data_IF_964541910319
#
_entry.id   IF_964541910319
#
_cell.length_a   1.000
_cell.length_b   1.000
_cell.length_c   1.000
_cell.angle_alpha   90.00
_cell.angle_beta   90.00
_cell.angle_gamma   90.00
#
_symmetry.space_group_name_H-M   'P 1'
#
loop_
_entity.id
_entity.type
_entity.pdbx_description
1 polymer ?
#
# COMPACT_ATOMS: atom_id res chain seq x y z
N UNK A 1 10.19 18.90 16.63
CA UNK A 1 10.87 19.07 15.56
C UNK A 1 11.43 20.43 15.46
N UNK A 2 12.54 20.43 14.53
CA UNK A 2 13.37 21.99 15.11
C UNK A 2 12.60 22.96 14.42
N UNK A 3 11.26 22.74 13.28
CA UNK A 3 10.68 23.81 13.09
C UNK A 3 9.55 24.13 13.88
N UNK A 4 9.43 25.60 14.10
CA UNK A 4 8.25 25.30 15.53
C UNK A 4 6.88 25.55 15.14
N UNK A 5 6.33 25.10 13.97
CA UNK A 5 4.90 25.21 13.77
C UNK A 5 4.72 24.37 12.81
N UNK A 6 5.69 22.64 13.46
CA UNK A 6 5.44 21.44 12.91
C UNK A 6 5.33 20.83 14.53
N UNK A 7 3.86 20.66 14.44
CA UNK A 7 3.80 20.49 16.32
C UNK A 7 3.32 18.77 16.24
N UNK A 8 3.59 17.68 16.86
CA UNK A 8 2.97 16.82 17.06
C UNK A 8 2.02 16.94 18.09
N UNK A 9 0.47 17.12 18.10
CA UNK A 9 -0.19 17.06 19.11
C UNK A 9 -1.33 16.31 19.27
N UNK A 10 -1.72 15.81 20.47
CA UNK A 10 -3.03 14.73 20.67
C UNK A 10 -4.42 15.21 20.25
N UNK A 11 -4.31 16.82 19.88
CA UNK A 11 -5.56 17.50 19.50
C UNK A 11 -5.93 17.29 18.36
N UNK A 12 -4.81 16.84 16.98
CA UNK A 12 -4.89 16.64 15.78
C UNK A 12 -4.21 15.14 15.60
N UNK A 13 -3.87 14.67 16.51
CA UNK A 13 -3.46 13.10 16.75
C UNK A 13 -3.84 12.37 17.66
N UNK A 14 -5.06 11.99 17.62
CA UNK A 14 -5.89 11.42 18.94
C UNK A 14 -5.36 10.30 19.54
N UNK A 15 -4.83 9.18 18.75
CA UNK A 15 -3.71 8.28 19.26
C UNK A 15 -3.00 8.24 20.25
N UNK A 16 -1.78 9.48 19.44
CA UNK A 16 -0.79 10.14 20.67
C UNK A 16 -1.65 10.32 22.55
N UNK A 17 -2.40 11.09 22.37
CA UNK A 17 -3.03 10.83 24.25
C UNK A 17 -3.14 9.36 24.63
N UNK A 18 -3.17 8.15 23.64
CA UNK A 18 -3.04 7.21 24.41
C UNK A 18 -1.54 6.44 24.82
N UNK A 19 -1.03 7.00 24.27
CA UNK A 19 1.13 6.85 24.88
C UNK A 19 1.13 7.91 25.87
N UNK A 20 0.15 7.98 26.86
CA UNK A 20 1.22 8.58 28.47
C UNK A 20 1.69 7.87 28.72
N UNK A 21 3.18 7.92 29.24
CA UNK A 21 4.35 7.29 29.67
C UNK A 21 4.92 6.75 28.79
N UNK A 22 4.57 6.61 27.59
CA UNK A 22 5.44 5.90 27.06
C UNK A 22 6.69 6.74 25.98
N UNK A 23 7.92 6.01 25.72
CA UNK A 23 8.67 6.68 24.75
C UNK A 23 8.14 7.04 23.61
N UNK A 24 8.59 7.94 23.23
CA UNK A 24 7.69 8.41 21.89
C UNK A 24 9.23 8.69 20.96
N UNK A 25 9.42 8.01 19.85
CA UNK A 25 10.37 8.30 18.55
C UNK A 25 10.08 9.28 17.80
N UNK A 26 10.64 10.68 17.38
CA UNK A 26 10.22 11.53 16.29
C UNK A 26 11.36 11.98 15.60
N UNK A 27 11.40 12.44 14.30
CA UNK A 27 12.38 12.68 13.85
C UNK A 27 12.79 14.69 14.13
N UNK A 28 13.71 14.78 13.37
CA UNK A 28 13.44 17.31 13.55
C UNK A 28 12.66 17.28 13.15
N UNK A 29 11.85 16.74 12.00
CA UNK A 29 10.98 17.47 10.75
C UNK A 29 11.59 17.86 9.69
N UNK A 30 13.02 17.84 9.50
CA UNK A 30 13.32 18.16 8.12
C UNK A 30 13.57 17.25 7.99
N UNK A 31 13.49 15.99 7.98
CA UNK A 31 13.48 14.81 7.31
C UNK A 31 12.48 13.69 7.78
N UNK A 32 12.18 12.33 6.83
CA UNK A 32 11.17 11.60 7.38
C UNK A 32 11.42 10.60 8.72
N UNK A 33 11.25 10.25 9.70
CA UNK A 33 11.79 9.53 10.85
C UNK A 33 12.16 7.96 10.06
N UNK A 34 11.32 7.59 8.83
CA UNK A 34 11.53 6.30 8.11
C UNK A 34 11.21 4.95 9.08
N UNK A 35 9.94 5.50 10.95
CA UNK A 35 9.81 4.37 11.46
C UNK A 35 9.28 3.33 10.19
N UNK A 36 8.68 3.64 9.42
CA UNK A 36 8.23 2.82 8.09
C UNK A 36 9.62 2.37 7.56
N UNK A 37 10.09 1.57 7.34
CA UNK A 37 9.28 0.87 7.75
C UNK A 37 10.89 0.27 9.10
N UNK A 38 11.75 0.62 9.18
CA UNK A 38 12.38 0.73 10.64
C UNK A 38 12.41 0.13 11.60
N UNK A 39 10.79 0.24 12.26
CA UNK A 39 10.41 -0.17 13.16
C UNK A 39 10.15 -2.09 12.90
N UNK A 40 9.52 -1.94 11.68
CA UNK A 40 9.38 -3.79 11.52
C UNK A 40 11.29 -4.00 11.56
N UNK A 41 12.02 -3.63 11.62
CA UNK A 41 13.45 -3.96 11.30
C UNK A 41 13.91 -4.34 12.32
N UNK A 42 13.45 -3.53 13.80
CA UNK A 42 13.72 -3.56 14.85
C UNK A 42 12.93 -4.44 15.57
N UNK A 43 12.32 -4.43 15.43
CA UNK A 43 11.06 -5.87 15.78
C UNK A 43 11.49 -7.02 15.88
N UNK A 44 11.47 -7.59 14.61
CA UNK A 44 12.02 -8.82 14.27
C UNK A 44 13.31 -8.53 15.06
N UNK A 45 14.69 -7.90 14.30
CA UNK A 45 16.15 -8.03 15.52
C UNK A 45 15.95 -8.23 16.84
N UNK A 46 14.62 -7.52 17.33
CA UNK A 46 14.83 -8.12 18.97
C UNK A 46 14.43 -9.14 19.31
N UNK A 47 13.40 -9.73 18.52
CA UNK A 47 12.81 -11.15 18.26
C UNK A 47 13.50 -12.26 18.37
N UNK A 48 14.68 -12.14 17.03
CA UNK A 48 15.75 -12.76 16.72
C UNK A 48 16.84 -12.75 17.85
N UNK A 49 17.37 -11.82 18.39
CA UNK A 49 18.01 -12.07 19.85
C UNK A 49 17.63 -12.39 20.90
N UNK A 50 16.50 -12.12 20.84
CA UNK A 50 15.96 -13.00 22.00
C UNK A 50 15.83 -14.20 21.85
N UNK A 51 15.61 -14.71 21.18
CA UNK A 51 15.48 -15.97 20.70
C UNK A 51 16.73 -17.46 20.57
N UNK A 52 17.63 -16.26 19.90
CA UNK A 52 19.30 -16.82 20.15
C UNK A 52 19.68 -16.69 21.35
N UNK A 53 19.64 -16.25 22.06
CA UNK A 53 19.96 -15.98 23.70
C UNK A 53 19.34 -16.53 24.70
N UNK A 54 18.30 -17.57 24.19
CA UNK A 54 17.10 -18.25 24.79
C UNK A 54 17.37 -19.96 24.27
N UNK A 55 18.79 -19.95 23.71
CA UNK A 55 19.45 -21.59 23.43
C UNK A 55 18.27 -22.89 23.63
N UNK A 56 17.40 -23.14 24.82
CA UNK A 56 16.65 -24.00 25.10
C UNK A 56 15.06 -23.76 24.50
N UNK A 57 14.36 -23.02 24.29
CA UNK A 57 13.45 -22.67 23.60
C UNK A 57 13.36 -23.57 21.87
N UNK A 58 12.13 -24.84 21.71
CA UNK A 58 11.88 -24.60 20.85
C UNK A 58 11.28 -24.22 19.85
N UNK A 59 11.63 -23.74 18.36
CA UNK A 59 10.77 -23.31 17.41
C UNK A 59 11.06 -23.59 16.53
N UNK A 60 10.11 -23.22 15.18
CA UNK A 60 9.99 -23.97 13.82
C UNK A 60 11.39 -23.18 13.34
N UNK A 61 11.69 -23.45 11.77
CA UNK A 61 12.48 -23.16 10.91
C UNK A 61 12.27 -21.29 10.84
N UNK A 62 12.74 -20.31 11.06
CA UNK A 62 12.80 -19.16 10.52
C UNK A 62 12.94 -18.31 9.72
N UNK A 63 12.84 -18.33 8.47
CA UNK A 63 13.37 -17.12 7.52
C UNK A 63 13.15 -15.69 7.79
N UNK A 64 13.96 -14.94 7.52
CA UNK A 64 13.65 -13.29 7.50
C UNK A 64 14.50 -12.93 6.47
N UNK A 65 13.89 -12.33 5.98
CA UNK A 65 13.77 -11.17 4.63
C UNK A 65 13.15 -9.85 4.91
N UNK A 66 14.53 -8.81 4.07
CA UNK A 66 14.66 -7.16 4.47
C UNK A 66 14.00 -7.40 2.97
N UNK A 67 13.53 -6.29 2.19
CA UNK A 67 13.44 -6.36 0.99
C UNK A 67 13.68 -4.90 0.74
N UNK A 68 14.04 -4.73 -0.55
CA UNK A 68 14.71 -2.97 -1.00
C UNK A 68 13.27 -2.74 -1.78
N UNK A 69 12.79 -1.44 -2.10
CA UNK A 69 12.28 -0.87 -3.38
C UNK A 69 10.34 -0.87 -2.56
N UNK A 70 10.35 -1.73 -1.40
CA UNK A 70 8.96 -1.73 -0.81
C UNK A 70 7.75 -0.43 -1.88
N UNK A 71 8.37 0.58 -0.85
CA UNK A 71 7.24 1.93 -1.05
C UNK A 71 7.24 2.20 -2.51
N UNK A 72 8.05 1.71 -3.54
CA UNK A 72 7.30 1.64 -5.19
C UNK A 72 6.99 0.32 -5.44
N UNK A 73 6.49 -0.37 -4.60
CA UNK A 73 6.10 -1.82 -4.92
C UNK A 73 6.50 -2.66 -5.46
N UNK A 74 7.98 -2.93 -5.50
CA UNK A 74 9.05 -3.72 -6.00
C UNK A 74 9.66 -4.64 -5.03
N UNK A 75 8.99 -4.54 -3.82
CA UNK A 75 10.05 -5.47 -2.63
C UNK A 75 10.01 -7.05 -3.11
N UNK A 76 9.07 -7.44 -3.62
CA UNK A 76 9.17 -8.54 -3.84
C UNK A 76 9.40 -8.95 -5.01
N UNK A 77 10.69 -9.55 -5.11
CA UNK A 77 11.35 -10.21 -6.81
C UNK A 77 10.73 -11.31 -6.92
N UNK A 78 10.96 -11.70 -8.31
CA UNK A 78 10.05 -12.94 -8.89
C UNK A 78 10.53 -14.13 -8.17
N UNK A 79 12.03 -14.44 -7.80
CA UNK A 79 12.33 -15.39 -6.92
C UNK A 79 12.31 -15.44 -5.14
N UNK A 80 11.39 -14.51 -4.78
CA UNK A 80 11.53 -14.46 -3.65
C UNK A 80 10.91 -15.13 -2.49
N UNK A 81 10.03 -15.61 -3.30
CA UNK A 81 9.24 -16.90 -2.44
C UNK A 81 9.82 -18.43 -2.42
N UNK A 82 10.41 -18.75 -3.51
CA UNK A 82 11.43 -19.90 -3.78
C UNK A 82 12.82 -19.74 -2.87
N UNK A 83 13.13 -18.53 -2.95
CA UNK A 83 14.10 -18.50 -1.75
C UNK A 83 13.69 -18.21 -0.30
N UNK A 84 12.52 -17.72 0.21
CA UNK A 84 11.77 -18.03 1.47
C UNK A 84 11.65 -19.59 1.92
N UNK A 85 11.04 -19.81 0.74
CA UNK A 85 10.44 -21.79 0.95
C UNK A 85 9.97 -21.80 2.05
N UNK A 86 8.71 -21.13 2.33
CA UNK A 86 8.19 -21.40 3.95
C UNK A 86 6.44 -21.58 3.38
N UNK A 87 5.68 -21.81 4.23
CA UNK A 87 4.38 -22.13 4.16
C UNK A 87 3.46 -20.93 4.26
N UNK A 88 4.21 -19.63 4.83
CA UNK A 88 3.42 -18.53 5.04
C UNK A 88 4.28 -17.83 5.63
N UNK A 89 3.96 -16.58 5.72
CA UNK A 89 4.69 -15.86 6.34
C UNK A 89 4.20 -14.57 6.56
N UNK A 90 4.45 -13.45 7.17
CA UNK A 90 3.89 -12.09 8.31
C UNK A 90 5.36 -11.08 7.86
N UNK A 91 4.38 -9.94 7.38
CA UNK A 91 5.00 -8.22 7.26
C UNK A 91 4.63 -8.02 9.06
N UNK A 92 5.82 -6.94 9.15
CA UNK A 92 6.18 -6.23 10.69
C UNK A 92 5.97 -5.06 9.88
N UNK A 93 5.08 -3.89 8.96
CA UNK A 93 4.78 -2.92 8.80
C UNK A 93 3.50 -2.16 8.86
N UNK A 94 2.76 -2.09 10.09
CA UNK A 94 1.40 -1.81 10.01
C UNK A 94 1.44 -0.74 11.22
N UNK A 95 0.14 -0.50 11.39
CA UNK A 95 0.47 0.84 12.19
C UNK A 95 -0.33 0.57 13.62
N UNK A 96 -1.76 1.21 13.98
CA UNK A 96 -1.62 0.63 15.65
C UNK A 96 -2.02 -0.61 16.38
N UNK A 97 -1.13 -0.56 17.82
CA UNK A 97 -1.40 -1.96 18.26
C UNK A 97 -3.03 -3.00 18.20
N UNK A 98 -2.72 -4.21 17.53
CA UNK A 98 -3.68 -5.09 17.40
C UNK A 98 -4.01 -4.83 15.97
N UNK A 99 -3.76 -4.15 15.12
CA UNK A 99 -3.81 -4.15 14.03
C UNK A 99 -3.59 -5.36 13.18
N UNK A 100 -4.49 -6.24 12.08
CA UNK A 100 -3.83 -7.43 11.55
C UNK A 100 -4.70 -6.47 9.93
N UNK A 101 -3.66 -6.47 9.23
CA UNK A 101 -4.45 -6.51 7.90
C UNK A 101 -4.26 -7.44 6.59
N UNK A 102 -5.35 -8.11 6.68
CA UNK A 102 -5.76 -9.35 5.74
C UNK A 102 -6.36 -8.63 4.61
N UNK A 103 -6.12 -7.58 3.82
CA UNK A 103 -7.16 -7.19 3.18
C UNK A 103 -6.79 -5.58 2.51
N UNK A 104 -6.26 -5.77 1.01
CA UNK A 104 -5.49 -4.83 0.53
C UNK A 104 -6.39 -4.29 -0.91
N UNK A 105 -6.25 -3.42 -1.15
CA UNK A 105 -6.52 -2.81 -2.48
C UNK A 105 -6.26 -4.48 -3.38
N UNK A 106 -6.90 -4.30 -3.90
CA UNK A 106 -6.26 -4.63 -6.11
C UNK A 106 -6.06 -3.51 -6.70
N UNK A 107 -5.30 -3.42 -7.58
CA UNK A 107 -4.42 -2.45 -8.25
C UNK A 107 -4.04 -2.83 -9.64
N UNK A 108 -4.78 -1.56 -10.69
CA UNK A 108 -4.31 -1.32 -12.24
C UNK A 108 -3.45 -0.07 -12.31
N UNK A 109 -2.96 0.26 -13.66
CA UNK A 109 -2.42 1.08 -13.85
C UNK A 109 -3.15 1.37 -15.43
N UNK A 110 -3.40 2.84 -15.58
CA UNK A 110 -3.65 2.85 -17.09
C UNK A 110 -2.88 3.79 -17.81
N UNK A 111 -2.82 3.84 -18.78
CA UNK A 111 -2.01 4.71 -19.91
C UNK A 111 -2.49 5.20 -21.15
N UNK A 112 -3.40 6.27 -21.25
CA UNK A 112 -3.48 7.12 -22.37
C UNK A 112 -3.00 7.87 -22.88
N UNK A 113 -2.27 6.93 -24.32
CA UNK A 113 -2.06 7.75 -25.35
C UNK A 113 -2.66 8.42 -26.76
N UNK A 114 -2.74 9.87 -26.50
CA UNK A 114 -3.54 10.77 -26.97
C UNK A 114 -2.42 11.42 -28.28
N UNK A 115 -2.40 11.26 -29.39
CA UNK A 115 -1.75 12.06 -31.07
C UNK A 115 -2.57 13.09 -31.47
N UNK A 116 -2.59 14.21 -31.24
CA UNK A 116 -3.13 14.91 -32.60
C UNK A 116 -2.70 15.17 -33.57
N UNK A 117 -2.88 16.06 -34.37
CA UNK A 117 -2.82 16.55 -35.50
C UNK A 117 -1.64 18.07 -35.52
N UNK A 118 -0.46 17.76 -35.71
CA UNK A 118 0.54 18.86 -35.92
C UNK A 118 0.36 19.99 -36.86
N UNK A 119 0.41 21.31 -37.39
CA UNK A 119 0.07 22.10 -37.91
C UNK A 119 0.81 23.67 -37.64
N UNK A 120 1.49 23.84 -38.30
CA UNK A 120 2.02 25.57 -38.18
C UNK A 120 0.66 26.52 -37.40
N UNK A 121 0.68 26.94 -36.14
CA UNK A 121 -0.39 27.65 -35.52
C UNK A 121 -0.93 29.05 -36.31
N UNK A 122 -0.06 29.35 -37.00
CA UNK A 122 -0.40 30.07 -38.61
C UNK A 122 -1.73 29.72 -38.99
N UNK A 123 -1.19 28.65 -39.67
CA UNK A 123 -2.39 27.85 -40.61
C UNK A 123 -3.26 26.82 -40.03
N UNK A 124 -3.54 26.85 -38.76
CA UNK A 124 -4.05 25.72 -37.79
C UNK A 124 -5.53 25.90 -37.96
N UNK A 125 -6.32 26.72 -38.25
CA UNK A 125 -7.60 26.74 -38.31
C UNK A 125 -8.66 25.60 -38.95
N UNK A 126 -9.49 25.09 -38.40
CA UNK A 126 -9.67 23.75 -38.67
C UNK A 126 -8.97 22.52 -38.89
N UNK A 127 -7.74 22.62 -39.10
CA UNK A 127 -6.69 21.69 -39.54
C UNK A 127 -6.13 20.91 -38.52
N UNK A 128 -6.00 21.88 -37.03
CA UNK A 128 -5.19 21.80 -35.92
C UNK A 128 -5.96 20.66 -35.04
N UNK A 129 -5.49 19.39 -34.57
CA UNK A 129 -5.90 19.04 -33.13
C UNK A 129 -4.95 19.16 -32.07
N UNK A 130 -5.13 19.55 -30.86
CA UNK A 130 -4.43 19.84 -29.92
C UNK A 130 -4.36 19.02 -28.89
N UNK A 131 -3.32 17.80 -28.81
CA UNK A 131 -3.52 16.89 -28.09
C UNK A 131 -3.46 17.22 -26.48
N UNK A 132 -3.15 18.58 -25.94
CA UNK A 132 -3.34 18.64 -24.74
C UNK A 132 -4.54 19.26 -24.04
N UNK A 133 -5.56 19.57 -25.35
CA UNK A 133 -6.97 20.08 -25.29
C UNK A 133 -7.77 18.53 -25.30
N UNK A 134 -7.59 17.44 -25.67
CA UNK A 134 -8.21 16.29 -25.36
C UNK A 134 -7.78 15.83 -24.30
N UNK A 135 -6.38 15.84 -24.11
CA UNK A 135 -5.94 15.08 -22.96
C UNK A 135 -6.48 16.01 -21.66
N UNK A 136 -6.99 17.12 -21.49
CA UNK A 136 -7.79 18.30 -20.33
C UNK A 136 -8.95 17.78 -20.41
N UNK A 137 -9.57 17.52 -21.48
CA UNK A 137 -11.30 17.00 -21.96
C UNK A 137 -11.27 15.42 -20.73
N UNK A 138 -10.33 14.66 -21.32
CA UNK A 138 -10.33 13.28 -20.65
C UNK A 138 -9.96 13.60 -18.92
N UNK A 139 -9.46 14.36 -18.69
CA UNK A 139 -9.80 15.04 -16.85
C UNK A 139 -10.81 15.62 -16.39
N UNK A 140 -11.21 16.50 -16.95
CA UNK A 140 -12.99 16.67 -16.47
C UNK A 140 -13.91 16.48 -16.76
N UNK A 141 -13.96 15.18 -17.91
CA UNK A 141 -15.19 14.55 -17.74
C UNK A 141 -15.05 12.99 -16.84
N UNK A 142 -13.91 13.52 -16.49
CA UNK A 142 -13.68 11.80 -15.06
C UNK A 142 -14.87 12.36 -14.47
N UNK A 143 -14.91 11.31 -13.11
CA UNK A 143 -16.74 11.96 -12.40
C UNK A 143 -15.98 12.29 -10.77
N UNK A 144 -14.69 13.60 -11.02
CA UNK A 144 -13.68 13.85 -9.76
C UNK A 144 -14.52 13.84 -8.62
N UNK A 145 -16.17 14.46 -8.38
CA UNK A 145 -16.76 14.25 -7.50
C UNK A 145 -16.79 12.99 -6.23
N UNK A 146 -16.43 11.48 -7.46
CA UNK A 146 -17.44 10.49 -6.54
C UNK A 146 -16.09 9.48 -6.41
N UNK A 147 -15.00 9.57 -7.52
CA UNK A 147 -14.18 8.26 -7.55
C UNK A 147 -12.81 8.71 -7.91
N UNK A 148 -12.08 10.04 -7.22
CA UNK A 148 -10.65 10.25 -6.82
C UNK A 148 -10.14 10.10 -5.18
N UNK A 149 -8.73 10.22 -5.40
CA UNK A 149 -8.60 9.81 -3.95
C UNK A 149 -8.89 11.01 -2.80
N UNK A 150 -9.10 12.37 -2.88
CA UNK A 150 -9.29 13.02 -2.28
C UNK A 150 -10.99 13.14 -1.89
N UNK A 151 -12.05 12.73 -2.67
CA UNK A 151 -12.90 12.69 -2.23
C UNK A 151 -13.74 10.78 -1.52
N UNK A 152 -13.04 9.87 -1.50
CA UNK A 152 -12.92 8.42 -1.09
C UNK A 152 -12.07 8.70 -0.03
N UNK A 153 -13.06 7.25 1.03
CA UNK A 153 -12.74 6.86 1.69
C UNK A 153 -13.08 4.87 2.02
N UNK A 154 -12.07 4.79 3.16
CA UNK A 154 -13.16 3.59 3.54
C UNK A 154 -12.92 2.21 2.50
N UNK A 155 -13.86 1.58 1.95
CA UNK A 155 -13.94 0.40 0.94
C UNK A 155 -13.90 1.22 -0.41
N UNK A 156 -13.85 2.44 -0.64
CA UNK A 156 -14.50 3.20 -1.80
C UNK A 156 -12.98 2.99 -2.46
N UNK A 157 -12.92 2.48 -3.86
CA UNK A 157 -11.91 2.71 -4.74
C UNK A 157 -12.12 3.94 -5.65
N UNK A 158 -10.95 3.96 -5.98
CA UNK A 158 -10.46 5.04 -6.87
C UNK A 158 -9.81 5.41 -8.03
N UNK A 159 -10.18 6.06 -9.06
CA UNK A 159 -8.94 6.21 -10.35
C UNK A 159 -8.49 7.59 -9.77
N UNK A 160 -6.78 7.95 -10.28
CA UNK A 160 -6.26 8.98 -9.85
C UNK A 160 -5.11 8.98 -10.92
N UNK A 161 -5.18 10.07 -11.19
CA UNK A 161 -4.27 10.70 -12.65
C UNK A 161 -2.89 11.12 -11.60
N UNK A 162 -1.71 10.36 -12.02
CA UNK A 162 -0.86 10.71 -11.58
C UNK A 162 0.45 11.68 -12.40
N UNK A 163 0.31 11.53 -14.14
CA UNK A 163 0.90 12.06 -14.79
C UNK A 163 0.40 12.75 -15.97
N UNK A 164 0.89 13.96 -16.37
CA UNK A 164 0.52 14.16 -17.58
C UNK A 164 1.92 14.61 -18.39
N UNK A 165 2.26 13.92 -19.18
CA UNK A 165 3.14 14.47 -20.04
C UNK A 165 3.31 14.40 -21.53
N UNK A 166 3.93 15.53 -22.48
CA UNK A 166 3.75 15.63 -23.78
C UNK A 166 3.68 16.84 -23.95
N UNK A 167 2.98 17.30 -25.35
CA UNK A 167 3.22 18.78 -25.97
C UNK A 167 1.98 18.33 -26.89
N UNK A 168 1.66 19.62 -27.62
CA UNK A 168 0.24 19.87 -28.51
C UNK A 168 0.34 18.87 -29.63
N UNK A 169 1.39 17.81 -29.97
CA UNK A 169 1.12 16.91 -31.07
C UNK A 169 0.94 15.62 -30.62
N UNK A 170 1.70 15.40 -29.15
CA UNK A 170 1.03 14.32 -27.93
C UNK A 170 1.36 13.88 -26.66
N UNK A 171 0.24 13.44 -26.10
CA UNK A 171 0.15 13.74 -24.56
C UNK A 171 -0.01 12.46 -24.10
N UNK A 172 0.44 12.19 -22.74
CA UNK A 172 0.45 10.74 -21.84
C UNK A 172 -0.35 10.80 -21.06
N UNK A 173 -1.49 10.34 -20.60
CA UNK A 173 -2.19 10.59 -19.14
C UNK A 173 -1.80 8.98 -18.74
N UNK A 174 -1.11 9.23 -17.28
CA UNK A 174 -1.27 8.00 -16.58
C UNK A 174 -2.08 8.20 -15.38
N UNK A 175 -2.13 6.80 -14.96
CA UNK A 175 -3.42 6.19 -14.11
C UNK A 175 -2.83 5.52 -13.35
N UNK A 176 -3.46 5.31 -11.80
CA UNK A 176 -3.52 4.19 -10.90
C UNK A 176 -5.14 4.27 -10.96
N UNK A 177 -6.00 2.68 -10.45
CA UNK A 177 -7.04 2.61 -10.66
C UNK A 177 -6.89 1.75 -8.95
N UNK A 178 -7.70 2.04 -8.01
CA UNK A 178 -7.57 1.10 -6.45
C UNK A 178 -9.31 0.73 -6.78
N UNK A 179 -9.18 -0.16 -6.09
CA UNK A 179 -10.80 -0.99 -5.33
C UNK A 179 -10.56 -2.26 -5.07
N UNK A 180 -11.07 -2.41 -3.91
CA UNK A 180 -10.76 -3.57 -3.31
C UNK A 180 -11.91 -4.79 -3.99
N UNK A 181 -12.36 -4.95 -4.66
CA UNK A 181 -13.24 -5.88 -5.77
C UNK A 181 -12.99 -5.65 -6.93
N UNK A 182 -12.58 -7.03 -7.67
CA UNK A 182 -12.38 -6.86 -8.93
C UNK A 182 -12.96 -6.14 -9.53
N UNK A 183 -14.98 -6.32 -9.65
CA UNK A 183 -15.61 -5.74 -10.23
C UNK A 183 -15.54 -3.85 -10.57
N UNK A 184 -15.10 -3.57 -9.24
CA UNK A 184 -15.02 -1.97 -9.28
C UNK A 184 -13.64 -1.66 -9.67
N UNK A 185 -12.69 -2.99 -9.78
CA UNK A 185 -11.60 -1.95 -10.90
C UNK A 185 -12.31 -2.10 -12.38
N UNK A 186 -13.05 -3.14 -12.85
CA UNK A 186 -13.09 -3.13 -13.79
C UNK A 186 -14.30 -2.55 -14.39
N UNK A 187 -15.36 -1.80 -13.29
CA UNK A 187 -16.36 -0.27 -13.58
C UNK A 187 -15.05 0.77 -14.22
N UNK A 188 -14.12 0.51 -13.17
CA UNK A 188 -13.13 2.02 -13.47
C UNK A 188 -12.70 1.90 -14.72
N UNK A 189 -12.02 1.23 -15.05
CA UNK A 189 -11.49 0.79 -16.72
C UNK A 189 -12.10 1.02 -17.21
N UNK A 190 -13.63 0.76 -17.51
CA UNK A 190 -14.84 0.59 -18.13
C UNK A 190 -15.27 2.53 -18.73
N UNK A 191 -14.98 3.04 -17.02
CA UNK A 191 -15.31 4.63 -17.20
C UNK A 191 -14.27 5.34 -18.21
N UNK A 192 -12.66 4.87 -18.01
CA UNK A 192 -11.35 5.48 -18.64
C UNK A 192 -11.64 5.20 -20.12
N UNK A 193 -12.15 4.06 -20.52
CA UNK A 193 -12.20 3.47 -22.01
C UNK A 193 -13.46 4.18 -22.81
N UNK A 194 -14.66 4.07 -21.87
CA UNK A 194 -15.93 5.29 -22.42
C UNK A 194 -15.63 7.10 -22.63
N UNK A 195 -14.59 7.04 -21.94
CA UNK A 195 -14.19 8.17 -21.61
C UNK A 195 -13.24 8.68 -23.28
N UNK A 196 -12.55 8.12 -22.92
CA UNK A 196 -11.80 8.08 -24.76
C UNK A 196 -12.46 7.84 -25.64
N UNK A 197 -13.29 6.68 -25.47
CA UNK A 197 -14.16 6.32 -26.75
C UNK A 197 -14.92 7.36 -27.13
N UNK A 198 -15.93 8.48 -26.08
CA UNK A 198 -16.43 8.99 -26.45
C UNK A 198 -15.85 10.56 -26.90
N UNK A 199 -13.98 10.75 -26.90
CA UNK A 199 -13.41 11.84 -27.24
C UNK A 199 -12.79 11.25 -28.75
N UNK A 200 -12.83 10.44 -28.59
CA UNK A 200 -12.48 9.75 -30.00
C UNK A 200 -13.47 9.91 -31.21
N UNK A 201 -14.31 10.00 -31.01
CA UNK A 201 -15.51 9.70 -31.63
C UNK A 201 -15.98 11.90 -31.83
N UNK A 202 -15.85 12.39 -31.20
CA UNK A 202 -15.98 14.13 -31.18
C UNK A 202 -14.54 14.14 -32.53
N UNK A 203 -13.69 13.80 -31.85
CA UNK A 203 -12.82 14.08 -32.28
C UNK A 203 -11.36 12.80 -33.69
N UNK A 204 -12.48 13.02 -34.53
CA UNK A 204 -12.27 11.28 -35.41
C UNK A 204 -10.42 11.41 -35.91
N UNK A 205 -10.02 12.51 -35.98
CA UNK A 205 -8.49 12.95 -36.61
C UNK A 205 -7.57 12.46 -35.48
N UNK A 206 -7.86 12.66 -34.02
CA UNK A 206 -6.80 12.19 -33.22
C UNK A 206 -6.81 10.69 -33.49
N UNK A 207 -5.81 10.07 -32.50
CA UNK A 207 -5.85 8.94 -32.13
C UNK A 207 -5.79 8.74 -30.73
N UNK A 208 -6.75 8.57 -29.89
CA UNK A 208 -6.50 7.99 -28.60
C UNK A 208 -6.39 6.18 -28.55
N UNK A 209 -5.32 6.04 -27.21
CA UNK A 209 -5.41 4.41 -26.93
C UNK A 209 -5.03 4.59 -25.69
N UNK A 210 -5.95 3.44 -25.36
CA UNK A 210 -5.43 2.88 -23.89
C UNK A 210 -5.05 1.64 -23.58
N UNK A 211 -4.37 2.03 -22.31
CA UNK A 211 -3.62 0.38 -22.38
C UNK A 211 -3.19 0.17 -20.86
N UNK A 212 -3.78 -0.89 -20.07
CA UNK A 212 -4.16 -0.98 -18.54
C UNK A 212 -2.92 -2.34 -18.68
N UNK A 213 -2.38 -2.18 -17.13
CA UNK A 213 -1.00 -2.92 -16.39
C UNK A 213 -1.89 -3.51 -14.82
N UNK A 214 -2.00 -5.00 -15.16
CA UNK A 214 -2.45 -5.55 -13.74
C UNK A 214 -0.88 -5.11 -12.79
N UNK A 215 -1.52 -4.77 -11.66
CA UNK A 215 -0.12 -4.57 -10.26
C UNK A 215 0.01 -5.09 -9.42
N UNK A 216 -1.04 -5.83 -8.28
CA UNK A 216 -1.69 -6.59 -7.56
C UNK A 216 -2.86 -6.52 -7.52
N UNK A 217 -3.53 -7.79 -6.62
CA UNK A 217 -4.68 -8.05 -6.44
C UNK A 217 -4.37 -7.91 -4.55
N UNK A 218 -6.01 -7.79 -3.98
CA UNK A 218 -6.46 -8.15 -2.60
C UNK A 218 -5.95 -9.56 -2.39
N UNK A 219 -5.19 -9.28 -1.09
CA UNK A 219 -4.89 -10.54 -0.57
C UNK A 219 -5.52 -11.40 0.22
N UNK A 220 -6.90 -10.70 0.44
CA UNK A 220 -8.06 -11.60 1.07
C UNK A 220 -8.82 -12.83 0.39
N UNK A 221 -8.50 -12.64 -1.26
CA UNK A 221 -9.00 -13.67 -1.73
C UNK A 221 -8.14 -15.12 -1.90
N UNK A 222 -7.02 -15.18 -1.02
CA UNK A 222 -5.92 -16.20 -0.79
C UNK A 222 -6.46 -16.09 0.71
N UNK A 223 -6.30 -15.04 1.37
CA UNK A 223 -5.85 -15.73 3.01
C UNK A 223 -7.67 -15.95 3.50
N UNK A 224 -8.72 -15.64 2.65
CA UNK A 224 -9.81 -16.04 3.17
C UNK A 224 -9.51 -18.03 2.56
N UNK A 225 -9.17 -18.10 1.44
CA UNK A 225 -9.03 -19.95 1.38
C UNK A 225 -7.94 -20.50 2.26
N UNK A 226 -7.15 -19.50 2.73
CA UNK A 226 -5.99 -20.22 3.76
C UNK A 226 -5.69 -19.36 4.66
N UNK A 227 -6.20 -19.18 5.79
CA UNK A 227 -6.84 -18.52 7.20
C UNK A 227 -5.73 -18.61 8.21
N UNK A 228 -5.40 -19.83 8.27
CA UNK A 228 -3.86 -20.36 9.29
C UNK A 228 -3.23 -19.07 9.53
N UNK A 229 -2.92 -18.81 8.68
CA UNK A 229 -1.60 -17.23 9.30
C UNK A 229 -2.47 -16.49 10.16
N UNK A 230 -3.97 -16.24 9.61
CA UNK A 230 -4.43 -14.95 10.57
C UNK A 230 -4.67 -15.53 11.89
N UNK A 231 -5.65 -16.82 11.64
CA UNK A 231 -5.66 -17.57 13.39
C UNK A 231 -4.57 -17.60 14.24
N UNK A 232 -3.61 -17.96 13.53
CA UNK A 232 -2.17 -18.02 14.97
C UNK A 232 -1.81 -16.57 15.30
N UNK A 233 -1.80 -15.62 14.55
CA UNK A 233 -1.77 -13.90 14.77
C UNK A 233 -2.57 -13.41 15.68
N UNK A 234 -4.45 -13.64 15.28
CA UNK A 234 -5.26 -13.31 16.46
C UNK A 234 -4.92 -13.91 17.75
N UNK A 235 -4.58 -15.05 17.86
CA UNK A 235 -4.51 -16.25 18.68
C UNK A 235 -3.31 -15.98 19.29
N UNK A 236 -2.10 -15.04 19.05
CA UNK A 236 -1.09 -14.45 19.52
C UNK A 236 -1.55 -13.18 20.34
N UNK A 237 -2.19 -12.45 19.56
CA UNK A 237 -2.69 -10.83 20.32
C UNK A 237 -3.69 -11.54 21.30
N UNK A 238 -4.58 -12.17 21.33
CA UNK A 238 -5.09 -12.89 22.26
C UNK A 238 -4.44 -13.05 23.57
N UNK A 239 -3.14 -13.73 23.42
CA UNK A 239 -2.46 -14.56 24.52
C UNK A 239 -1.69 -13.36 25.30
N UNK A 240 -1.77 -11.96 24.28
CA UNK A 240 -0.95 -11.06 24.47
C UNK A 240 -1.76 -10.26 25.45
N UNK A 241 -3.20 -10.54 25.78
CA UNK A 241 -4.13 -9.68 25.76
C UNK A 241 -4.43 -8.47 24.49
N UNK A 242 -4.24 -8.21 23.58
CA UNK A 242 -4.66 -7.34 22.95
C UNK A 242 -5.70 -8.27 22.01
N UNK A 243 -6.64 -6.99 21.78
CA UNK A 243 -7.90 -7.09 20.59
C UNK A 243 -7.31 -6.85 19.44
N UNK A 244 -7.62 -7.95 18.72
CA UNK A 244 -7.23 -7.81 17.28
C UNK A 244 -7.76 -7.00 16.28
N UNK A 245 -7.64 -6.04 15.41
CA UNK A 245 -8.00 -5.16 14.50
C UNK A 245 -8.10 -5.53 13.38
N UNK A 246 -8.79 -6.11 12.57
CA UNK A 246 -8.92 -6.30 11.16
C UNK A 246 -9.09 -4.72 10.49
N UNK A 247 -8.29 -4.43 9.59
CA UNK A 247 -8.13 -3.61 9.20
C UNK A 247 -7.90 -3.50 7.51
N UNK A 248 -8.84 -3.13 6.96
CA UNK A 248 -8.10 -3.04 5.02
C UNK A 248 -7.08 -1.82 5.09
N UNK A 249 -6.24 -1.85 4.19
CA UNK A 249 -5.23 -1.11 3.79
C UNK A 249 -5.65 -0.59 2.58
N UNK A 250 -5.51 1.03 2.35
CA UNK A 250 -6.34 1.58 0.62
C UNK A 250 -5.03 1.76 -0.14
N UNK A 251 -4.25 0.81 0.15
CA UNK A 251 -2.65 0.19 -0.62
C UNK A 251 -2.42 -0.71 -0.70
N UNK A 252 -1.11 -1.23 -1.22
CA UNK A 252 -0.92 -2.65 -1.53
C UNK A 252 0.54 -2.71 -0.22
N UNK A 253 1.42 -4.10 0.09
CA UNK A 253 1.90 -4.19 1.00
C UNK A 253 3.26 -5.38 0.03
N UNK A 254 4.06 -5.81 0.55
CA UNK A 254 5.06 -7.09 0.20
C UNK A 254 4.37 -8.10 0.72
N UNK A 255 3.84 -7.99 1.93
CA UNK A 255 2.67 -9.19 1.93
C UNK A 255 1.70 -9.53 0.69
N UNK A 256 0.57 -8.41 0.31
CA UNK A 256 -0.15 -8.53 -1.08
C UNK A 256 0.93 -9.42 -2.32
N UNK A 257 1.92 -8.76 -2.34
CA UNK A 257 2.37 -9.35 -3.69
C UNK A 257 3.01 -10.75 -3.24
N UNK A 258 3.53 -10.87 -1.97
CA UNK A 258 3.60 -12.14 -1.49
C UNK A 258 2.72 -13.23 -1.32
N UNK A 259 1.57 -13.04 -1.34
CA UNK A 259 0.30 -13.93 -0.80
C UNK A 259 -0.43 -13.84 -2.34
N UNK A 260 -0.23 -13.02 -3.20
CA UNK A 260 -0.66 -13.67 -4.84
C UNK A 260 0.42 -14.93 -5.13
N UNK A 261 2.02 -14.84 -4.67
CA UNK A 261 2.80 -15.68 -5.79
C UNK A 261 2.55 -17.08 -4.40
N UNK A 262 1.47 -17.00 -3.55
CA UNK A 262 1.74 -18.27 -2.87
C UNK A 262 1.98 -18.31 -1.27
N UNK A 263 2.45 -17.42 -0.92
CA UNK A 263 2.61 -17.75 0.87
C UNK A 263 1.83 -16.47 1.18
N UNK A 264 0.78 -16.88 1.56
CA UNK A 264 -0.15 -16.08 2.86
C UNK A 264 0.68 -15.44 3.39
N UNK A 265 0.68 -13.80 4.00
CA UNK A 265 1.50 -13.34 4.59
C UNK A 265 0.66 -11.50 4.78
N UNK A 266 -0.11 -11.79 6.10
CA UNK A 266 -0.88 -10.78 6.71
C UNK A 266 0.25 -10.27 7.29
N UNK A 267 -0.27 -8.93 7.57
CA UNK A 267 0.69 -7.91 7.94
C UNK A 267 0.30 -7.56 9.41
N UNK A 268 1.47 -7.15 10.03
CA UNK A 268 1.15 -6.90 11.75
C UNK A 268 2.00 -5.48 12.12
N UNK A 269 1.18 -4.91 13.19
CA UNK A 269 1.54 -3.58 13.95
C UNK A 269 2.41 -3.64 14.50
N UNK A 270 3.08 -2.37 13.93
CA UNK A 270 4.67 -2.11 14.64
C UNK A 270 4.20 -1.03 15.64
N UNK A 271 3.33 -0.07 15.45
CA UNK A 271 3.22 0.82 16.19
C UNK A 271 3.29 2.30 15.41
N UNK A 272 3.99 2.16 14.37
CA UNK A 272 4.19 3.25 13.66
C UNK A 272 3.02 4.34 13.39
N UNK A 273 3.27 5.60 13.07
CA UNK A 273 2.04 6.56 13.02
C UNK A 273 2.87 7.68 11.97
N UNK A 274 1.30 8.39 11.09
CA UNK A 274 1.87 9.01 10.53
C UNK A 274 3.01 9.64 9.06
N UNK A 275 2.91 8.15 8.98
CA UNK A 275 4.05 7.17 7.71
C UNK A 275 4.24 8.71 6.99
N UNK A 276 5.46 8.31 5.70
CA UNK A 276 5.52 9.50 5.07
C UNK A 276 5.35 11.20 5.33
N UNK A 277 5.33 11.28 6.44
CA UNK A 277 5.35 13.05 6.70
C UNK A 277 6.15 13.13 7.88
N UNK A 278 6.39 14.40 8.07
CA UNK A 278 7.28 14.94 8.96
C UNK A 278 6.86 14.76 10.52
N UNK A 279 5.83 14.77 10.68
CA UNK A 279 5.14 14.51 12.36
C UNK A 279 4.98 12.88 12.25
N UNK A 280 6.02 11.87 11.25
CA UNK A 280 6.13 10.52 11.75
C UNK A 280 6.30 10.42 12.93
N UNK A 281 5.72 9.33 14.23
CA UNK A 281 6.51 8.69 15.07
C UNK A 281 6.16 7.71 15.63
N UNK A 282 6.84 6.70 16.48
CA UNK A 282 6.50 5.55 17.26
C UNK A 282 7.10 5.69 18.41
N UNK A 283 5.99 4.62 19.12
CA UNK A 283 6.17 4.23 20.59
C UNK A 283 6.75 2.90 21.09
N UNK A 284 8.12 3.39 21.73
CA UNK A 284 8.87 2.25 21.90
C UNK A 284 8.20 0.96 22.81
N UNK A 285 7.12 1.12 23.42
CA UNK A 285 5.82 0.35 24.08
C UNK A 285 5.18 -0.61 23.63
N UNK A 286 5.25 0.13 22.35
CA UNK A 286 4.11 -0.43 20.95
C UNK A 286 5.00 -1.50 20.18
N UNK A 287 6.32 -1.02 19.69
CA UNK A 287 7.28 -1.67 18.90
C UNK A 287 7.41 -3.08 20.24
N UNK A 288 7.31 -3.05 21.45
CA UNK A 288 7.63 -3.80 22.38
C UNK A 288 6.65 -5.02 22.14
N UNK A 289 5.80 -3.96 21.99
CA UNK A 289 4.15 -5.55 22.13
C UNK A 289 4.25 -5.95 21.07
N UNK A 290 4.92 -5.77 19.54
CA UNK A 290 5.03 -6.22 18.28
C UNK A 290 6.04 -7.47 18.28
N UNK A 291 6.73 -6.94 19.06
CA UNK A 291 7.73 -8.27 19.45
C UNK A 291 7.32 -9.18 20.24
N UNK A 292 6.86 -9.60 20.93
CA UNK A 292 5.99 -9.82 22.06
C UNK A 292 4.91 -10.76 21.38
N UNK A 293 4.34 -10.38 20.57
CA UNK A 293 3.55 -11.19 19.33
C UNK A 293 4.05 -11.63 18.43
N UNK A 294 5.24 -11.12 18.11
CA UNK A 294 5.91 -12.14 17.04
C UNK A 294 6.88 -13.43 17.44
N UNK A 295 7.37 -13.05 18.73
CA UNK A 295 7.36 -14.17 19.64
C UNK A 295 6.43 -15.58 19.90
N UNK A 296 4.92 -14.56 19.86
CA UNK A 296 4.28 -15.58 20.38
C UNK A 296 3.77 -16.31 18.93
N UNK A 297 3.79 -15.50 18.11
CA UNK A 297 3.32 -16.20 16.83
C UNK A 297 4.27 -17.66 16.58
N UNK A 298 5.77 -17.17 16.75
CA UNK A 298 6.72 -18.53 16.29
C UNK A 298 6.33 -19.42 17.54
N UNK A 299 5.97 -19.49 18.59
CA UNK A 299 5.60 -20.21 19.35
C UNK A 299 4.48 -21.05 19.35
N UNK A 300 3.14 -20.44 18.98
CA UNK A 300 2.56 -21.16 18.76
C UNK A 300 2.48 -21.93 17.20
N UNK A 301 2.98 -21.15 16.38
CA UNK A 301 3.56 -21.96 15.16
C UNK A 301 4.68 -23.31 15.56
N UNK A 302 5.54 -23.42 16.50
CA UNK A 302 5.72 -24.44 16.72
C UNK A 302 5.32 -25.64 17.19
N UNK A 303 4.18 -25.30 17.80
CA UNK A 303 2.98 -26.50 18.56
C UNK A 303 2.11 -27.05 17.74
N UNK A 304 1.85 -26.54 16.55
CA UNK A 304 0.90 -27.03 15.41
C UNK A 304 1.57 -27.97 15.02
N UNK A 305 3.28 -28.16 14.74
CA UNK A 305 4.10 -29.32 14.36
C UNK A 305 4.00 -31.05 15.46
N UNK A 306 3.44 -30.76 16.35
CA UNK A 306 3.38 -31.35 17.15
C UNK A 306 1.99 -32.01 17.53
#
# INVERSE_FOLDING_TARGET
PDDVNLILSPKEFSYLSEKIGHDIITASGKTLLGADDKAGIAIIMTAVNFLISKQNENHSEIRIAFTTDEEIGRGVHKNLPDDLNVKFAYTFDGGKVGEIDNETFSADSAEVLIKGVSIHPGDAKNEMVNAIHLASEIINNLPLERITPEVTEKREGFIHATDMIGNSSEMIIKFILRDFELKGLDEKKEILEELCKKIQVTEPRAKINIFFKRQYRNMRYWLDENRMPLEIAEKALHNKCIQPIKKPIRGGTDGSLLTEKGVPTPNIFTGMQNVHGPLEWVSTSDMALATEVMLEIIKLNSNLKN
#
